data_IF_633365220697
#
_entry.id   IF_633365220697
#
_cell.length_a   1.000
_cell.length_b   1.000
_cell.length_c   1.000
_cell.angle_alpha   90.00
_cell.angle_beta   90.00
_cell.angle_gamma   90.00
#
_symmetry.space_group_name_H-M   'P 1'
#
loop_
_entity.id
_entity.type
_entity.pdbx_description
1 polymer ?
#
# COMPACT_ATOMS: atom_id res chain seq x y z
N UNK A 1 1.26 -10.66 7.58
CA UNK A 1 2.25 -9.61 7.47
C UNK A 1 1.44 -8.70 8.16
N UNK A 2 1.65 -7.58 8.48
CA UNK A 2 1.03 -6.12 8.53
C UNK A 2 1.43 -5.31 7.46
N UNK A 3 -0.01 -4.78 7.07
CA UNK A 3 0.09 -3.64 6.00
C UNK A 3 -0.62 -2.92 6.34
N UNK A 4 -0.69 -1.32 5.68
CA UNK A 4 -1.46 -0.01 5.76
C UNK A 4 -2.23 -0.31 4.60
N UNK A 5 -3.62 -0.60 4.90
CA UNK A 5 -4.65 -0.70 3.95
C UNK A 5 -5.54 0.64 3.94
N UNK A 6 -5.00 1.25 2.03
CA UNK A 6 -5.78 2.23 2.14
C UNK A 6 -7.51 1.73 1.76
N UNK A 7 -8.32 2.21 2.40
CA UNK A 7 -9.97 1.77 2.23
C UNK A 7 -10.79 3.46 1.59
N UNK A 8 -10.02 3.93 1.61
CA UNK A 8 -10.67 5.45 0.72
C UNK A 8 -10.21 6.74 1.24
N UNK A 9 -10.89 7.75 0.89
CA UNK A 9 -9.96 9.29 1.34
C UNK A 9 -10.31 9.18 2.93
N UNK A 10 -9.53 9.58 3.23
CA UNK A 10 -9.01 9.90 4.87
C UNK A 10 -8.92 8.09 6.02
N UNK A 11 -9.16 7.44 4.85
CA UNK A 11 -9.40 6.02 5.76
C UNK A 11 -8.27 5.26 5.41
N UNK A 12 -7.08 4.86 6.25
CA UNK A 12 -5.97 4.04 6.30
C UNK A 12 -6.54 2.91 7.94
N UNK A 13 -6.54 1.78 7.18
CA UNK A 13 -6.44 1.01 8.60
C UNK A 13 -5.27 -0.17 8.63
N UNK A 14 -4.61 -0.43 9.49
CA UNK A 14 -3.32 -1.62 9.94
C UNK A 14 -4.41 -3.05 10.12
N UNK A 15 -4.09 -3.83 9.05
CA UNK A 15 -4.53 -5.24 8.77
C UNK A 15 -3.31 -6.24 9.06
N UNK A 16 -3.47 -7.32 9.71
CA UNK A 16 -2.83 -8.98 9.25
C UNK A 16 -3.27 -9.54 8.05
N UNK A 17 -2.76 -9.58 6.98
CA UNK A 17 -2.98 -10.11 5.67
C UNK A 17 -2.15 -11.38 5.66
N UNK A 18 -2.30 -12.26 4.50
CA UNK A 18 -1.82 -13.25 4.44
C UNK A 18 -0.42 -12.48 3.60
N UNK A 19 0.80 -13.59 3.75
CA UNK A 19 2.14 -13.39 2.89
C UNK A 19 1.56 -13.70 1.38
N UNK A 20 2.28 -12.72 0.58
CA UNK A 20 2.05 -12.91 -1.24
C UNK A 20 2.50 -14.25 -1.21
N UNK A 21 2.07 -15.24 -2.19
CA UNK A 21 2.57 -16.55 -2.94
C UNK A 21 3.00 -15.74 -3.96
N UNK A 22 4.91 -15.92 -4.55
CA UNK A 22 5.67 -15.76 -4.88
C UNK A 22 5.28 -16.57 -6.54
N UNK A 23 5.05 -16.30 -7.68
CA UNK A 23 4.95 -17.10 -8.94
C UNK A 23 6.34 -17.03 -10.00
N UNK A 24 6.50 -17.58 -10.97
CA UNK A 24 7.52 -17.42 -11.82
C UNK A 24 7.81 -16.28 -12.05
N UNK A 25 8.79 -15.79 -12.49
CA UNK A 25 9.16 -14.12 -12.64
C UNK A 25 9.02 -13.00 -11.72
N UNK A 26 8.68 -13.47 -10.42
CA UNK A 26 8.57 -12.72 -9.34
C UNK A 26 9.66 -12.57 -8.40
N UNK A 27 9.65 -11.55 -8.10
CA UNK A 27 10.00 -11.21 -6.92
C UNK A 27 9.66 -10.81 -5.18
N UNK A 28 9.42 -11.26 -4.09
CA UNK A 28 9.39 -10.94 -2.96
C UNK A 28 10.40 -10.19 -2.20
N UNK A 29 9.85 -8.74 -2.05
CA UNK A 29 10.55 -8.13 -1.02
C UNK A 29 9.90 -7.97 0.38
N UNK A 30 11.01 -8.35 1.17
CA UNK A 30 11.20 -7.55 2.67
C UNK A 30 11.23 -6.22 2.56
N UNK A 31 10.05 -5.25 2.76
CA UNK A 31 9.87 -3.72 3.08
C UNK A 31 10.50 -3.79 4.29
N UNK A 32 11.40 -3.03 5.28
CA UNK A 32 11.77 -3.29 6.27
C UNK A 32 11.86 -1.70 6.75
N UNK A 33 11.40 -0.82 5.93
CA UNK A 33 11.61 0.51 5.80
C UNK A 33 10.82 1.28 4.79
N UNK A 34 9.83 2.52 4.69
CA UNK A 34 8.76 2.96 3.63
C UNK A 34 8.70 4.28 4.09
N UNK A 35 9.37 5.32 2.67
CA UNK A 35 8.76 6.91 2.95
C UNK A 35 7.65 7.19 2.48
N UNK A 36 7.32 8.47 3.06
CA UNK A 36 6.35 8.86 2.51
C UNK A 36 6.48 9.93 1.02
N UNK A 37 5.36 9.53 0.15
CA UNK A 37 5.33 10.65 -0.77
C UNK A 37 4.27 11.96 -0.59
N UNK A 38 4.62 12.97 -1.22
CA UNK A 38 2.89 13.81 -1.44
C UNK A 38 2.06 12.86 -2.75
N UNK A 39 2.30 11.99 -2.95
CA UNK A 39 1.55 11.43 -4.17
C UNK A 39 0.33 10.47 -3.33
N UNK A 40 1.51 9.86 -1.77
CA UNK A 40 0.52 8.83 -0.83
C UNK A 40 -0.40 10.10 -0.21
N UNK A 41 0.20 10.76 0.31
CA UNK A 41 -0.30 11.94 0.90
C UNK A 41 -1.78 12.90 -0.13
N UNK A 42 -1.51 13.21 -1.17
CA UNK A 42 -2.80 13.13 -2.11
C UNK A 42 -3.80 12.66 -2.28
N UNK A 43 -3.54 10.97 -2.60
CA UNK A 43 -4.13 10.12 -2.57
C UNK A 43 -4.83 9.61 -1.14
N UNK A 44 -4.14 9.78 -0.01
CA UNK A 44 -5.37 9.66 1.03
C UNK A 44 -6.30 10.66 1.43
N UNK A 45 -5.83 11.92 0.90
CA UNK A 45 -6.95 13.39 1.13
C UNK A 45 -7.56 13.25 0.34
N UNK A 46 -7.85 13.19 -1.19
CA UNK A 46 -8.63 13.26 -2.36
C UNK A 46 -8.84 12.08 -3.04
N UNK A 47 -8.28 10.84 -3.20
CA UNK A 47 -8.29 9.74 -4.06
C UNK A 47 -7.42 9.60 -5.00
N UNK A 48 -7.32 9.14 -5.78
CA UNK A 48 -6.21 8.82 -6.65
C UNK A 48 -7.41 8.31 -7.86
N UNK A 49 -7.12 8.36 -9.17
CA UNK A 49 -7.70 7.29 -10.48
C UNK A 49 -6.97 6.40 -10.60
N UNK A 50 -5.80 6.24 -9.92
CA UNK A 50 -4.90 4.95 -10.39
C UNK A 50 -5.31 4.23 -9.34
N UNK A 51 -5.84 4.50 -8.48
CA UNK A 51 -5.68 3.79 -6.83
C UNK A 51 -7.11 3.38 -6.14
N UNK A 52 -7.34 1.99 -6.85
CA UNK A 52 -8.84 1.49 -6.45
C UNK A 52 -8.62 0.85 -5.14
N UNK A 53 -9.63 1.90 -3.78
CA UNK A 53 -9.27 0.75 -2.55
C UNK A 53 -10.88 0.00 -2.77
N UNK A 54 -10.17 -1.04 -2.03
CA UNK A 54 -9.11 -1.02 -0.96
C UNK A 54 -7.36 -1.73 -1.67
N UNK A 55 -6.72 -1.11 -1.21
CA UNK A 55 -5.00 -1.21 -1.78
C UNK A 55 -4.43 -0.88 -0.97
N UNK A 56 -2.98 -1.25 -1.20
CA UNK A 56 -1.64 -0.64 -0.25
C UNK A 56 -1.01 -0.14 -1.21
N UNK A 57 -0.95 1.64 -0.54
CA UNK A 57 -0.21 2.12 -1.36
C UNK A 57 1.24 2.22 -0.82
N UNK A 58 2.15 3.19 -1.01
CA UNK A 58 3.67 3.44 -0.70
C UNK A 58 4.54 2.63 -2.18
N UNK A 59 5.31 3.53 -2.27
CA UNK A 59 6.86 3.08 -3.53
C UNK A 59 7.71 3.87 -3.65
N UNK A 60 7.89 4.02 -2.06
CA UNK A 60 9.57 4.65 -1.43
C UNK A 60 10.16 3.51 -0.43
N UNK A 61 10.71 2.52 -0.76
CA UNK A 61 11.51 1.68 0.03
C UNK A 61 12.61 1.27 -0.13
#
# INVERSE_FOLDING_TARGET
MKAAIYKGPGLIEIEDIKEPKLKKDEYLVKVIYSGLCGTDVKTYKQGHRYFKPPCILGHEF
#
